data_IF_877483040411
#
_entry.id   IF_877483040411
#
_cell.length_a   1.000
_cell.length_b   1.000
_cell.length_c   1.000
_cell.angle_alpha   90.00
_cell.angle_beta   90.00
_cell.angle_gamma   90.00
#
_symmetry.space_group_name_H-M   'P 1'
#
loop_
_entity.id
_entity.type
_entity.pdbx_description
1 polymer ?
#
# COMPACT_ATOMS: atom_id res chain seq x y z
N UNK A 1 23.81 -30.49 -7.65
CA UNK A 1 25.50 -29.85 -7.06
C UNK A 1 25.77 -28.94 -7.85
N UNK A 2 26.21 -29.73 -8.83
CA UNK A 2 26.91 -28.88 -10.01
C UNK A 2 26.38 -27.67 -10.54
N UNK A 3 25.21 -27.88 -11.30
CA UNK A 3 24.18 -26.47 -11.49
C UNK A 3 24.25 -25.58 -10.25
N UNK A 4 24.05 -25.70 -9.47
CA UNK A 4 24.24 -25.11 -7.87
C UNK A 4 25.26 -24.10 -8.07
N UNK A 5 26.60 -24.82 -7.93
CA UNK A 5 27.62 -24.06 -8.31
C UNK A 5 27.91 -23.36 -9.09
N UNK A 6 27.85 -23.49 -10.45
CA UNK A 6 27.51 -22.43 -11.63
C UNK A 6 26.77 -21.64 -11.21
N UNK A 7 25.47 -21.72 -10.95
CA UNK A 7 24.66 -20.21 -10.85
C UNK A 7 24.93 -19.60 -9.65
N UNK A 8 25.44 -20.03 -8.27
CA UNK A 8 26.30 -19.07 -7.11
C UNK A 8 27.52 -18.56 -7.62
N UNK A 9 28.14 -19.57 -8.87
CA UNK A 9 29.68 -18.67 -9.57
C UNK A 9 29.22 -17.75 -9.81
N UNK A 10 28.00 -17.49 -11.17
CA UNK A 10 27.63 -16.71 -11.91
C UNK A 10 27.43 -14.92 -10.95
N UNK A 11 25.94 -15.32 -9.95
CA UNK A 11 25.87 -14.41 -9.67
C UNK A 11 26.82 -13.22 -8.52
N UNK A 12 27.81 -14.31 -8.20
CA UNK A 12 28.88 -13.52 -7.19
C UNK A 12 30.08 -13.09 -8.54
N UNK A 13 30.23 -13.60 -9.54
CA UNK A 13 30.76 -12.86 -11.32
C UNK A 13 30.07 -11.49 -10.85
N UNK A 14 28.37 -11.50 -11.13
CA UNK A 14 27.83 -10.41 -11.76
C UNK A 14 27.49 -9.36 -10.45
N UNK A 15 28.00 -10.27 -9.59
CA UNK A 15 27.83 -8.81 -8.09
C UNK A 15 29.37 -8.41 -8.15
N UNK A 16 30.12 -8.86 -8.43
CA UNK A 16 31.31 -8.29 -8.55
C UNK A 16 31.89 -7.29 -9.60
N UNK A 17 30.76 -7.33 -11.03
CA UNK A 17 30.93 -6.50 -12.06
C UNK A 17 30.10 -5.40 -11.94
N UNK A 18 29.32 -5.74 -10.90
CA UNK A 18 28.39 -4.32 -10.42
C UNK A 18 28.69 -3.50 -9.48
N UNK A 19 29.47 -1.92 -10.44
CA UNK A 19 30.67 -1.39 -9.47
C UNK A 19 30.12 -0.70 -8.33
N UNK A 20 28.57 -0.56 -7.72
CA UNK A 20 27.91 0.28 -7.24
C UNK A 20 27.77 0.28 -5.54
N UNK A 21 28.57 -0.82 -5.00
CA UNK A 21 28.74 -1.31 -3.83
C UNK A 21 30.32 -1.48 -3.21
N UNK A 22 29.95 -0.32 -1.68
CA UNK A 22 31.04 -0.07 -0.78
C UNK A 22 31.17 -1.49 -0.37
N UNK A 23 30.65 -3.10 -0.63
CA UNK A 23 30.66 -4.03 0.52
C UNK A 23 31.09 -4.82 -0.63
N UNK A 24 31.33 -6.09 0.42
CA UNK A 24 32.46 -7.05 -0.36
C UNK A 24 31.13 -7.73 -1.18
N UNK A 25 31.13 -8.07 -2.34
CA UNK A 25 30.32 -8.87 -3.01
C UNK A 25 29.65 -10.43 -2.55
N UNK A 26 30.86 -10.91 -1.82
CA UNK A 26 30.66 -12.26 -1.22
C UNK A 26 29.16 -12.07 0.01
N UNK A 27 29.75 -11.14 0.97
CA UNK A 27 28.76 -11.02 1.60
C UNK A 27 27.04 -10.92 1.40
N UNK A 28 27.10 -9.67 0.38
CA UNK A 28 25.56 -9.40 0.15
C UNK A 28 25.37 -10.53 -1.14
N UNK A 29 25.89 -11.47 -1.24
CA UNK A 29 25.60 -12.68 -1.74
C UNK A 29 24.91 -13.45 -0.96
N UNK A 30 25.70 -13.79 0.05
CA UNK A 30 25.26 -14.65 1.34
C UNK A 30 23.61 -13.98 2.16
N UNK A 31 24.06 -12.43 2.44
CA UNK A 31 22.41 -11.96 2.63
C UNK A 31 21.27 -12.23 1.84
N UNK A 32 21.82 -12.05 0.24
CA UNK A 32 20.66 -12.55 -0.75
C UNK A 32 20.32 -13.86 -0.41
N UNK A 33 20.61 -14.97 -0.12
CA UNK A 33 20.65 -15.99 -0.41
C UNK A 33 20.08 -16.49 1.24
N UNK A 34 20.21 -16.24 2.27
CA UNK A 34 19.62 -16.09 3.68
C UNK A 34 18.24 -15.38 3.73
N UNK A 35 17.68 -14.81 2.67
CA UNK A 35 17.15 -13.75 2.99
C UNK A 35 15.97 -14.17 2.00
N UNK A 36 16.29 -15.48 1.11
CA UNK A 36 15.54 -16.09 0.11
C UNK A 36 15.19 -17.36 1.05
N UNK A 37 15.97 -18.42 1.46
CA UNK A 37 16.21 -19.03 2.51
C UNK A 37 14.70 -18.68 3.57
N UNK A 38 14.49 -17.71 4.12
CA UNK A 38 13.77 -16.98 5.55
C UNK A 38 12.49 -16.93 4.60
N UNK A 39 12.44 -16.12 3.30
CA UNK A 39 11.06 -15.95 3.18
C UNK A 39 10.70 -17.42 2.47
N UNK A 40 11.03 -18.19 2.17
CA UNK A 40 10.55 -19.66 1.68
C UNK A 40 10.00 -20.32 3.15
N UNK A 41 10.64 -20.07 4.17
CA UNK A 41 10.91 -21.04 5.19
C UNK A 41 9.37 -19.85 6.04
N UNK A 42 9.12 -18.80 5.46
CA UNK A 42 7.51 -18.10 6.20
C UNK A 42 6.56 -18.57 5.40
N UNK A 43 6.82 -18.90 4.31
CA UNK A 43 5.39 -19.51 3.64
C UNK A 43 4.90 -20.47 4.48
N UNK A 44 3.11 -20.16 4.49
CA UNK A 44 1.65 -20.50 5.07
C UNK A 44 1.08 -21.45 4.26
N UNK A 45 0.36 -22.43 4.67
CA UNK A 45 -0.28 -23.17 4.38
C UNK A 45 -1.64 -22.37 2.97
N UNK A 46 -1.70 -21.23 3.78
CA UNK A 46 -2.71 -20.19 2.73
C UNK A 46 -1.94 -19.74 1.78
N UNK A 47 -0.89 -19.35 1.87
CA UNK A 47 0.22 -19.04 0.83
C UNK A 47 0.08 -20.20 -0.22
N UNK A 48 0.43 -21.24 -0.04
CA UNK A 48 0.09 -22.67 -0.73
C UNK A 48 -1.25 -22.89 -1.70
N UNK A 49 -2.67 -22.88 -0.62
CA UNK A 49 -3.59 -22.77 -0.62
C UNK A 49 -3.89 -21.67 -2.01
N UNK A 50 -3.56 -20.13 -1.72
CA UNK A 50 -3.51 -19.92 -2.83
C UNK A 50 -2.95 -19.59 -3.91
N UNK A 51 -1.71 -19.99 -4.18
CA UNK A 51 -1.39 -20.41 -5.40
C UNK A 51 -1.62 -21.51 -6.19
N UNK A 52 -2.42 -22.75 -5.64
CA UNK A 52 -2.50 -23.78 -6.03
C UNK A 52 -4.54 -23.44 -6.72
N UNK A 53 -4.84 -22.93 -6.14
CA UNK A 53 -6.38 -22.23 -6.50
C UNK A 53 -6.15 -21.59 -7.50
N UNK A 54 -5.12 -20.28 -7.53
CA UNK A 54 -5.36 -19.83 -8.57
C UNK A 54 -4.61 -20.02 -9.82
N UNK A 55 -3.70 -21.45 -9.80
CA UNK A 55 -3.10 -22.06 -11.12
C UNK A 55 -4.55 -22.76 -11.67
N UNK A 56 -5.78 -23.40 -11.28
CA UNK A 56 -6.64 -24.12 -11.06
C UNK A 56 -8.07 -23.25 -11.73
N UNK A 57 -8.19 -21.59 -10.96
CA UNK A 57 -8.90 -20.73 -11.92
C UNK A 57 -8.64 -20.12 -12.95
N UNK A 58 -7.06 -19.53 -13.17
CA UNK A 58 -6.56 -19.76 -14.73
C UNK A 58 -6.46 -19.97 -15.61
N UNK A 59 -7.02 -21.99 -15.17
CA UNK A 59 -6.99 -22.81 -16.47
C UNK A 59 -8.51 -22.64 -16.98
N UNK A 60 -9.71 -21.85 -16.38
CA UNK A 60 -10.73 -21.74 -16.88
C UNK A 60 -10.99 -20.68 -17.66
N UNK A 61 -10.10 -19.60 -17.10
CA UNK A 61 -10.21 -18.06 -17.19
C UNK A 61 -8.59 -17.12 -17.00
N UNK A 62 -8.07 -16.67 -17.89
CA UNK A 62 -6.76 -16.16 -17.25
C UNK A 62 -7.16 -14.72 -16.50
N UNK A 63 -8.44 -14.52 -16.35
CA UNK A 63 -8.80 -12.67 -15.71
C UNK A 63 -9.28 -13.56 -13.79
N UNK A 64 -9.73 -14.81 -13.98
CA UNK A 64 -10.05 -15.42 -12.66
C UNK A 64 -8.89 -15.42 -11.74
N UNK A 65 -9.30 -14.97 -10.96
CA UNK A 65 -8.14 -14.81 -9.42
C UNK A 65 -9.07 -15.08 -7.93
N UNK A 66 -8.24 -16.21 -7.35
CA UNK A 66 -8.87 -16.53 -5.91
C UNK A 66 -7.94 -15.16 -5.01
N UNK A 67 -8.52 -14.36 -4.14
CA UNK A 67 -8.23 -13.60 -2.96
C UNK A 67 -8.20 -14.09 -1.89
N UNK A 68 -7.41 -14.49 -1.05
CA UNK A 68 -7.38 -14.93 0.29
C UNK A 68 -8.01 -13.93 1.08
N UNK A 69 -8.50 -14.11 1.89
CA UNK A 69 -9.21 -13.30 2.95
C UNK A 69 -8.36 -11.78 2.94
N UNK A 70 -6.97 -12.07 3.44
CA UNK A 70 -5.82 -11.11 3.85
C UNK A 70 -6.04 -10.36 2.26
N UNK A 71 -6.21 -10.86 1.47
CA UNK A 71 -5.48 -9.74 -0.41
C UNK A 71 -6.85 -9.86 -0.75
N UNK A 72 -8.49 -10.01 -0.11
CA UNK A 72 -9.25 -9.52 -0.24
C UNK A 72 -9.30 -8.38 0.44
N UNK A 73 -8.93 -8.06 1.87
CA UNK A 73 -8.41 -7.11 2.90
C UNK A 73 -8.00 -5.88 2.36
N UNK A 74 -7.14 -6.63 1.50
CA UNK A 74 -5.91 -5.02 0.66
C UNK A 74 -6.65 -4.61 -0.62
N UNK A 75 -7.51 -5.51 -1.18
CA UNK A 75 -8.15 -5.14 -1.98
C UNK A 75 -9.27 -4.36 -2.27
N UNK A 76 -9.82 -4.76 -1.23
CA UNK A 76 -10.60 -3.64 -0.11
C UNK A 76 -10.28 -2.38 -0.05
N UNK A 77 -9.34 -2.29 0.56
CA UNK A 77 -8.84 -1.00 0.91
C UNK A 77 -8.29 -0.16 0.16
N UNK A 78 -7.66 -0.78 -1.56
CA UNK A 78 -7.27 -0.25 -2.53
C UNK A 78 -8.23 0.11 -3.20
N UNK A 79 -9.34 -0.41 -3.52
CA UNK A 79 -11.03 0.07 -4.05
C UNK A 79 -11.68 1.21 -3.26
N UNK A 80 -11.41 1.06 -2.11
CA UNK A 80 -12.15 2.27 -1.07
C UNK A 80 -11.24 3.30 -0.73
N UNK A 81 -10.45 3.49 -1.12
CA UNK A 81 -9.35 4.32 -0.40
C UNK A 81 -9.58 4.65 1.27
N UNK A 82 -9.69 3.46 1.86
CA UNK A 82 -10.11 3.47 3.63
C UNK A 82 -9.53 2.43 3.74
N UNK A 83 -8.53 2.37 5.03
CA UNK A 83 -8.49 1.56 5.85
C UNK A 83 -8.32 1.86 7.27
N UNK A 84 -8.72 0.96 8.17
CA UNK A 84 -8.69 1.04 9.94
C UNK A 84 -7.27 0.98 10.47
N UNK A 85 -6.83 1.81 10.59
CA UNK A 85 -5.51 1.53 11.64
C UNK A 85 -4.49 3.02 12.27
N UNK A 86 -3.31 3.09 12.39
CA UNK A 86 -2.95 4.40 12.52
C UNK A 86 -1.71 5.09 11.89
N UNK A 87 -2.30 4.90 10.61
CA UNK A 87 -1.98 5.91 9.38
C UNK A 87 -0.16 5.82 9.29
N UNK A 88 0.43 4.57 8.87
CA UNK A 88 2.05 4.73 9.03
C UNK A 88 1.71 3.30 7.77
N UNK A 89 2.81 3.98 6.74
CA UNK A 89 3.17 2.84 5.88
C UNK A 89 4.53 2.17 6.11
N UNK A 90 4.15 0.97 5.86
CA UNK A 90 5.66 0.09 6.09
C UNK A 90 6.05 -0.48 5.66
N UNK A 91 7.59 -0.70 5.89
CA UNK A 91 8.29 -1.69 4.78
C UNK A 91 9.36 -2.37 5.86
N UNK A 92 10.30 -3.08 5.07
CA UNK A 92 11.01 -4.10 5.41
C UNK A 92 12.19 -3.59 5.50
N UNK A 93 13.76 -3.29 6.19
CA UNK A 93 14.58 -3.49 6.25
C UNK A 93 15.47 -4.52 7.67
N UNK A 94 15.83 -5.23 6.89
CA UNK A 94 16.76 -6.64 7.37
C UNK A 94 15.61 -7.47 8.27
N UNK A 95 15.35 -7.43 9.74
CA UNK A 95 14.68 -8.12 10.42
C UNK A 95 14.18 -7.25 10.79
N UNK A 96 13.93 -6.25 10.72
CA UNK A 96 12.79 -5.12 11.64
C UNK A 96 12.14 -4.94 10.14
N UNK A 97 10.60 -4.64 11.12
CA UNK A 97 9.38 -4.20 10.56
C UNK A 97 10.04 -2.42 10.40
N UNK A 98 10.07 -1.00 8.98
CA UNK A 98 10.27 0.02 9.61
C UNK A 98 8.68 1.28 9.03
N UNK A 99 9.11 1.92 9.85
CA UNK A 99 8.47 3.52 9.06
C UNK A 99 8.45 3.80 8.00
N UNK A 100 8.46 3.72 6.85
CA UNK A 100 8.74 4.36 6.02
C UNK A 100 8.11 6.06 5.44
N UNK A 101 6.86 6.16 5.90
CA UNK A 101 5.82 7.42 5.97
C UNK A 101 5.02 7.52 6.86
N UNK A 102 4.43 8.54 7.41
CA UNK A 102 3.16 8.57 8.12
C UNK A 102 2.06 9.39 7.18
N UNK A 103 0.72 8.89 7.42
CA UNK A 103 -0.50 9.66 6.47
C UNK A 103 -0.18 11.08 7.42
N UNK A 104 -0.32 11.75 6.06
CA UNK A 104 -1.14 13.37 7.06
C UNK A 104 -2.36 12.95 7.66
N UNK A 105 -2.50 13.97 8.81
CA UNK A 105 -3.59 13.73 9.76
C UNK A 105 -4.15 12.32 10.33
N UNK A 106 -3.23 11.02 10.67
CA UNK A 106 -3.65 10.06 10.99
C UNK A 106 -3.08 10.10 12.09
N UNK A 107 -3.14 8.66 13.43
CA UNK A 107 -2.87 9.12 15.01
C UNK A 107 -1.15 8.70 14.80
N UNK A 108 -0.70 8.15 14.09
CA UNK A 108 0.71 8.27 14.05
C UNK A 108 1.27 9.40 13.79
N UNK A 109 1.16 10.30 13.11
CA UNK A 109 1.66 11.69 12.46
C UNK A 109 0.84 12.35 13.75
N UNK A 110 -0.57 12.35 14.33
CA UNK A 110 -0.69 13.45 15.02
C UNK A 110 0.22 12.74 16.82
N UNK A 111 0.32 11.45 16.74
CA UNK A 111 0.72 11.38 18.13
C UNK A 111 2.06 11.76 18.70
N UNK A 112 2.75 12.28 17.33
CA UNK A 112 4.12 13.66 17.63
C UNK A 112 5.34 12.11 17.94
N UNK A 113 4.74 11.11 18.06
CA UNK A 113 5.87 10.11 18.97
C UNK A 113 6.47 9.17 18.15
N UNK A 114 6.66 8.70 16.67
CA UNK A 114 6.62 8.29 15.89
C UNK A 114 7.16 8.63 14.78
N UNK A 115 8.43 8.39 14.28
CA UNK A 115 8.85 8.95 13.00
C UNK A 115 9.46 7.76 11.97
N UNK A 116 8.94 8.08 10.60
CA UNK A 116 9.98 7.35 9.48
C UNK A 116 11.24 6.95 10.17
N UNK A 117 11.90 6.14 9.68
CA UNK A 117 12.83 5.21 9.91
C UNK A 117 12.12 4.46 11.49
N UNK A 118 12.16 4.73 12.37
CA UNK A 118 11.84 3.77 13.32
C UNK A 118 11.45 2.34 12.89
N UNK A 119 11.90 1.54 13.87
CA UNK A 119 12.12 -0.10 13.51
C UNK A 119 10.91 -0.32 14.60
N UNK A 120 9.91 -1.25 14.64
CA UNK A 120 8.97 -1.98 15.45
C UNK A 120 9.92 -3.09 16.07
N UNK A 121 9.92 -3.36 17.50
CA UNK A 121 10.49 -4.83 18.19
C UNK A 121 9.34 -5.09 18.55
N UNK A 122 8.17 -4.34 19.32
CA UNK A 122 7.23 -5.43 20.25
C UNK A 122 5.82 -4.91 19.81
N UNK A 123 4.90 -5.90 19.89
CA UNK A 123 3.47 -4.89 19.38
C UNK A 123 1.83 -5.46 20.82
N UNK A 124 1.72 -5.15 21.47
CA UNK A 124 0.46 -5.13 22.24
C UNK A 124 -0.64 -5.27 22.15
N UNK A 125 -1.55 -5.73 21.79
CA UNK A 125 -3.47 -5.44 21.97
C UNK A 125 -3.49 -5.13 23.60
N UNK A 126 -4.44 -3.71 23.45
CA UNK A 126 -4.55 -2.73 24.80
C UNK A 126 -5.82 -3.90 25.14
N UNK A 127 -5.44 -4.42 26.55
CA UNK A 127 -6.00 -5.74 27.35
C UNK A 127 -5.57 -6.97 27.30
N UNK A 128 -4.64 -6.82 26.40
CA UNK A 128 -3.44 -8.48 26.74
C UNK A 128 -2.42 -7.84 27.59
N UNK A 129 -2.14 -8.57 28.70
CA UNK A 129 -0.58 -8.89 29.23
C UNK A 129 0.34 -9.17 28.08
N UNK A 130 0.29 -9.47 26.94
CA UNK A 130 0.88 -10.62 25.94
C UNK A 130 1.96 -9.77 24.74
N UNK A 131 3.27 -9.27 24.79
CA UNK A 131 3.93 -8.37 24.51
C UNK A 131 4.42 -9.25 23.09
N UNK A 132 3.94 -9.28 22.36
CA UNK A 132 4.41 -10.33 20.34
C UNK A 132 5.65 -9.30 20.25
N UNK A 133 7.04 -10.19 20.35
CA UNK A 133 8.16 -9.28 19.32
C UNK A 133 8.03 -10.13 18.07
N UNK A 134 7.84 -8.87 17.35
CA UNK A 134 7.63 -9.03 16.07
C UNK A 134 9.05 -8.73 15.01
N UNK A 135 10.41 -9.00 15.50
CA UNK A 135 11.25 -9.05 15.10
C UNK A 135 11.71 -9.96 14.03
N UNK A 136 11.83 -9.84 13.01
CA UNK A 136 11.99 -11.29 11.86
C UNK A 136 10.69 -11.54 10.99
N UNK A 137 9.43 -10.72 12.09
CA UNK A 137 8.40 -11.15 11.36
C UNK A 137 7.94 -10.95 9.79
N UNK A 138 6.99 -11.44 9.23
CA UNK A 138 6.44 -10.96 8.20
C UNK A 138 6.03 -9.64 8.19
N UNK A 139 6.07 -9.00 7.04
CA UNK A 139 5.29 -7.48 7.25
C UNK A 139 3.81 -7.69 7.36
N UNK A 140 3.15 -8.23 6.63
CA UNK A 140 1.60 -8.76 6.89
C UNK A 140 1.66 -8.84 8.01
N UNK A 141 1.88 -10.01 8.44
CA UNK A 141 1.90 -10.40 10.24
C UNK A 141 1.49 -9.32 11.00
N UNK A 142 2.65 -8.14 11.15
CA UNK A 142 3.24 -6.67 11.65
C UNK A 142 1.82 -6.42 11.38
N UNK A 143 1.96 -6.12 10.27
CA UNK A 143 0.39 -4.91 9.88
C UNK A 143 -1.12 -5.45 10.54
N UNK A 144 -1.52 -7.15 10.37
CA UNK A 144 -2.09 -7.21 11.39
C UNK A 144 -2.59 -7.00 12.37
N UNK A 145 -1.69 -6.84 12.94
CA UNK A 145 -1.60 -6.88 14.29
C UNK A 145 -1.90 -5.58 14.96
N UNK A 146 -1.03 -4.67 13.93
CA UNK A 146 -1.32 -2.74 13.61
C UNK A 146 -2.79 -2.46 13.51
N UNK A 147 -3.39 -2.75 12.75
CA UNK A 147 -4.68 -2.87 11.79
C UNK A 147 -5.36 -3.38 12.97
N UNK A 148 -6.98 -2.95 13.06
CA UNK A 148 -7.81 -3.54 13.76
C UNK A 148 -8.96 -2.54 13.50
N UNK A 149 -10.35 -2.62 14.49
CA UNK A 149 -11.28 -1.99 14.29
C UNK A 149 -10.98 -0.16 14.67
N UNK A 150 -11.37 0.93 13.97
CA UNK A 150 -11.49 1.91 14.46
C UNK A 150 -11.85 2.27 16.11
N UNK A 151 -11.27 2.86 16.77
CA UNK A 151 -11.54 3.24 18.25
C UNK A 151 -11.09 2.51 19.22
N UNK A 152 -10.21 1.29 18.63
CA UNK A 152 -9.34 0.61 19.60
C UNK A 152 -8.16 0.85 19.77
N UNK A 153 -7.52 0.53 20.62
CA UNK A 153 -5.84 0.71 20.31
C UNK A 153 -4.86 0.14 20.58
N UNK A 154 -3.77 0.30 20.03
CA UNK A 154 -2.56 -0.41 19.71
C UNK A 154 -1.19 0.24 20.68
N UNK A 155 -0.52 -0.30 21.61
CA UNK A 155 0.67 -0.35 21.48
C UNK A 155 1.84 -0.66 21.00
N UNK A 156 3.05 0.04 20.80
CA UNK A 156 4.50 -0.31 20.19
C UNK A 156 5.00 0.01 20.41
N UNK A 157 6.04 -0.76 20.98
CA UNK A 157 7.59 -0.47 21.14
C UNK A 157 8.45 -0.73 19.99
N UNK A 158 9.40 0.10 19.66
CA UNK A 158 10.23 0.33 18.73
C UNK A 158 11.74 1.77 18.94
N UNK A 159 12.21 0.94 17.87
CA UNK A 159 13.88 1.97 18.48
C UNK A 159 13.35 2.99 17.38
N UNK A 160 13.81 4.00 17.71
CA UNK A 160 14.17 5.14 17.41
C UNK A 160 15.33 5.49 16.52
N UNK A 161 15.01 6.21 15.62
CA UNK A 161 16.03 6.29 14.56
C UNK A 161 17.09 7.47 14.59
N UNK A 162 16.50 8.07 15.63
CA UNK A 162 17.22 9.29 15.84
C UNK A 162 17.99 8.84 17.59
N UNK A 163 17.98 7.58 17.72
CA UNK A 163 18.36 7.20 19.64
C UNK A 163 19.97 7.05 19.38
N UNK A 164 20.76 7.80 19.94
CA UNK A 164 22.35 7.94 20.25
C UNK A 164 22.47 6.38 20.11
N UNK A 165 21.36 5.79 21.13
CA UNK A 165 21.40 3.94 21.85
C UNK A 165 20.16 3.15 21.41
N UNK A 166 20.38 2.02 21.01
CA UNK A 166 19.39 1.12 20.78
C UNK A 166 17.96 0.97 21.92
N UNK A 167 17.68 2.37 22.26
CA UNK A 167 17.00 2.23 23.32
C UNK A 167 16.07 2.26 22.81
N UNK A 168 14.96 1.53 23.81
CA UNK A 168 13.37 1.47 22.81
C UNK A 168 12.06 2.54 23.42
N UNK A 169 11.43 2.69 22.76
CA UNK A 169 10.18 3.53 23.30
C UNK A 169 8.74 2.41 23.04
N UNK A 170 8.25 3.27 23.45
CA UNK A 170 6.48 2.79 23.58
C UNK A 170 5.56 4.17 23.31
N UNK A 171 5.16 3.74 22.31
CA UNK A 171 3.38 4.52 22.06
C UNK A 171 2.63 3.62 22.06
N UNK A 172 1.35 4.28 22.24
CA UNK A 172 -0.18 4.01 22.40
C UNK A 172 -0.60 4.78 21.50
N UNK A 173 -1.25 3.59 20.53
CA UNK A 173 -2.47 4.68 19.47
C UNK A 173 -3.54 4.23 19.08
N UNK A 174 -4.24 5.06 19.09
CA UNK A 174 -6.17 4.58 19.08
C UNK A 174 -6.16 4.28 17.03
N UNK A 175 -6.41 3.43 16.85
CA UNK A 175 -6.73 3.37 15.54
C UNK A 175 -8.21 4.36 15.09
N UNK A 176 -7.81 4.67 14.04
CA UNK A 176 -9.23 5.58 13.04
C UNK A 176 -9.15 5.32 11.99
N UNK A 177 -10.40 5.11 11.33
CA UNK A 177 -10.30 5.19 9.66
C UNK A 177 -9.76 6.77 9.29
N UNK A 178 -8.85 5.82 8.34
CA UNK A 178 -7.63 6.31 7.61
C UNK A 178 -7.95 6.64 5.87
N UNK A 179 -8.22 7.87 5.31
CA UNK A 179 -8.69 8.42 4.08
C UNK A 179 -7.54 8.44 3.38
N UNK A 180 -7.06 7.33 2.57
CA UNK A 180 -5.93 7.59 1.15
C UNK A 180 -6.38 8.76 0.33
N UNK A 181 -5.93 9.94 0.81
CA UNK A 181 -6.84 11.30 -0.46
C UNK A 181 -5.29 11.24 -1.35
N UNK A 182 -4.09 10.91 -0.94
CA UNK A 182 -2.60 10.55 -1.94
C UNK A 182 -3.40 10.02 -3.10
N UNK A 183 -4.28 8.91 -2.84
CA UNK A 183 -4.73 8.06 -3.85
C UNK A 183 -5.97 8.20 -4.80
N UNK A 184 -6.42 9.63 -4.26
CA UNK A 184 -7.77 10.27 -5.23
C UNK A 184 -7.18 10.62 -6.39
N UNK A 185 -8.52 10.86 -7.21
CA UNK A 185 -8.37 11.91 -8.25
C UNK A 185 -7.60 13.38 -7.61
N UNK A 186 -6.61 14.30 -8.29
CA UNK A 186 -6.22 15.00 -7.84
C UNK A 186 -6.31 16.28 -9.31
N UNK A 187 -6.39 17.35 -9.24
CA UNK A 187 -6.68 18.57 -9.83
C UNK A 187 -6.18 19.48 -9.65
N UNK A 188 -5.24 20.27 -11.08
CA UNK A 188 -4.74 21.22 -11.13
C UNK A 188 -5.13 22.25 -12.31
N UNK A 189 -5.34 23.82 -12.24
CA UNK A 189 -5.38 24.76 -13.37
C UNK A 189 -3.82 24.84 -13.81
N UNK A 190 -3.64 24.67 -14.98
CA UNK A 190 -2.71 25.65 -15.88
C UNK A 190 -3.22 26.63 -16.99
N UNK A 191 -2.20 27.99 -17.06
CA UNK A 191 -2.37 28.58 -18.16
C UNK A 191 -1.51 28.57 -19.41
N UNK A 192 -2.15 28.20 -19.75
CA UNK A 192 -1.73 28.41 -21.44
C UNK A 192 -1.76 29.24 -22.42
N UNK A 193 -1.04 30.39 -22.66
CA UNK A 193 -1.97 31.41 -23.61
C UNK A 193 -2.80 32.06 -22.82
N UNK A 194 -3.64 31.96 -23.31
CA UNK A 194 -5.28 32.84 -22.60
C UNK A 194 -6.17 31.63 -22.16
N UNK A 195 -5.85 31.17 -22.43
CA UNK A 195 -6.58 29.74 -21.61
C UNK A 195 -6.17 28.57 -20.67
N UNK A 196 -6.90 28.38 -19.75
CA UNK A 196 -7.00 27.90 -18.55
C UNK A 196 -7.31 25.79 -19.07
N UNK A 197 -6.76 25.39 -18.47
CA UNK A 197 -6.47 24.00 -18.71
C UNK A 197 -6.73 23.12 -17.62
N UNK A 198 -7.90 22.48 -17.16
CA UNK A 198 -7.66 21.85 -15.94
C UNK A 198 -6.76 19.98 -16.46
N UNK A 199 -6.27 20.05 -15.38
CA UNK A 199 -5.92 18.60 -15.92
C UNK A 199 -6.40 17.81 -14.89
N UNK A 200 -6.57 16.36 -14.68
CA UNK A 200 -7.37 15.96 -13.54
C UNK A 200 -6.34 14.32 -13.72
N UNK A 201 -5.66 14.35 -12.55
CA UNK A 201 -4.96 12.98 -12.39
C UNK A 201 -5.65 11.69 -11.49
N UNK A 202 -5.82 11.08 -12.57
CA UNK A 202 -6.53 9.60 -11.91
C UNK A 202 -5.91 8.30 -11.63
N UNK A 203 -5.32 8.05 -10.77
CA UNK A 203 -3.86 6.81 -10.63
C UNK A 203 -4.95 5.74 -10.46
N UNK A 204 -6.46 5.81 -10.58
CA UNK A 204 -6.99 4.42 -10.39
C UNK A 204 -8.65 4.50 -10.83
N UNK A 205 -8.99 4.00 -11.14
CA UNK A 205 -11.04 3.69 -10.91
C UNK A 205 -11.55 2.63 -9.88
N UNK A 206 -11.30 3.50 -8.76
CA UNK A 206 -11.59 3.13 -7.35
C UNK A 206 -12.96 3.17 -7.20
N UNK A 207 -13.24 2.52 -5.84
CA UNK A 207 -15.05 2.63 -5.75
C UNK A 207 -14.87 1.59 -4.50
N UNK A 208 -15.77 2.55 -3.19
CA UNK A 208 -16.26 1.51 -2.37
C UNK A 208 -17.28 0.39 -2.70
N UNK A 209 -17.05 -0.32 -2.71
CA UNK A 209 -18.29 -1.35 -2.78
C UNK A 209 -19.38 -1.61 -1.93
N UNK A 210 -18.61 -1.53 -0.85
CA UNK A 210 -20.11 -1.65 0.21
C UNK A 210 -20.77 -0.72 0.62
N UNK A 211 -20.32 0.17 0.29
CA UNK A 211 -21.44 1.78 0.05
C UNK A 211 -22.26 1.79 -0.95
N UNK A 212 -21.73 0.92 -2.17
CA UNK A 212 -22.12 1.69 -3.04
C UNK A 212 -23.44 -0.01 -3.13
N UNK A 213 -23.23 -1.02 -2.75
CA UNK A 213 -24.37 -2.15 -2.42
C UNK A 213 -25.13 -1.41 -1.68
N UNK A 214 -24.99 -0.71 -0.72
CA UNK A 214 -25.47 -0.34 0.50
C UNK A 214 -26.37 1.00 0.11
N UNK A 215 -26.15 1.32 -1.47
CA UNK A 215 -26.84 2.83 -1.96
C UNK A 215 -26.41 3.67 -0.86
N UNK A 216 -25.21 3.83 -0.14
CA UNK A 216 -24.95 4.97 0.66
C UNK A 216 -24.69 6.35 -0.40
N UNK A 217 -25.87 7.32 0.14
CA UNK A 217 -25.51 8.98 -1.36
C UNK A 217 -23.95 9.10 -0.85
N UNK A 218 -23.49 9.84 -2.12
CA UNK A 218 -22.30 10.10 -2.49
C UNK A 218 -21.34 9.09 -1.57
N UNK A 219 -21.15 8.01 -2.07
CA UNK A 219 -19.86 7.19 -1.83
C UNK A 219 -18.69 7.69 -2.01
N UNK A 220 -17.58 6.91 -1.81
CA UNK A 220 -16.31 7.44 -2.20
C UNK A 220 -16.36 6.34 -3.89
N UNK A 221 -15.76 7.19 -4.94
CA UNK A 221 -15.91 6.56 -6.16
C UNK A 221 -14.99 7.18 -7.17
N UNK A 222 -14.36 7.06 -7.91
CA UNK A 222 -13.29 7.89 -9.04
C UNK A 222 -14.29 8.27 -10.02
N UNK A 223 -15.42 8.47 -9.78
CA UNK A 223 -16.65 8.90 -10.64
C UNK A 223 -17.63 10.10 -10.09
N UNK A 224 -17.18 10.04 -8.78
CA UNK A 224 -17.75 11.22 -7.95
C UNK A 224 -16.81 11.80 -8.04
N UNK A 225 -15.17 11.50 -7.72
CA UNK A 225 -14.76 12.97 -7.17
C UNK A 225 -14.39 13.51 -8.74
N UNK A 226 -14.30 12.76 -9.60
CA UNK A 226 -14.01 13.56 -11.25
C UNK A 226 -15.06 13.77 -11.26
N UNK A 227 -16.60 14.06 -10.99
CA UNK A 227 -17.73 14.56 -11.51
C UNK A 227 -17.68 15.98 -10.38
N UNK A 228 -17.22 15.71 -9.23
CA UNK A 228 -17.17 17.03 -8.54
C UNK A 228 -16.16 17.89 -8.79
N UNK A 229 -15.00 17.55 -9.36
CA UNK A 229 -13.43 18.21 -9.82
C UNK A 229 -14.44 19.16 -11.65
N UNK A 230 -14.80 18.48 -12.08
CA UNK A 230 -15.49 18.73 -13.01
C UNK A 230 -16.53 19.75 -12.79
N UNK A 231 -17.09 19.88 -12.02
CA UNK A 231 -17.92 20.95 -11.74
C UNK A 231 -17.35 22.11 -11.03
N UNK A 232 -15.91 22.05 -10.08
CA UNK A 232 -15.27 22.78 -9.90
C UNK A 232 -14.30 23.71 -10.82
N UNK A 233 -14.18 22.96 -11.77
CA UNK A 233 -13.37 23.45 -13.54
C UNK A 233 -14.51 24.75 -14.02
N UNK A 234 -15.65 23.91 -13.93
CA UNK A 234 -16.68 24.96 -14.71
C UNK A 234 -17.11 25.77 -13.89
N UNK A 235 -17.17 26.21 -12.83
CA UNK A 235 -17.25 27.29 -12.06
C UNK A 235 -15.95 28.42 -12.20
N UNK A 236 -14.95 27.69 -11.96
CA UNK A 236 -13.77 28.50 -12.81
C UNK A 236 -13.62 28.85 -14.02
N UNK A 237 -14.06 28.60 -15.00
CA UNK A 237 -14.33 28.66 -16.03
C UNK A 237 -13.29 28.17 -17.33
N UNK A 238 -12.64 26.77 -16.53
CA UNK A 238 -11.76 26.26 -17.40
C UNK A 238 -12.24 26.02 -19.10
N UNK A 239 -11.13 26.37 -20.03
CA UNK A 239 -11.45 26.10 -20.74
C UNK A 239 -11.90 24.93 -21.85
N UNK A 240 -10.31 24.13 -21.11
CA UNK A 240 -10.39 22.78 -21.51
C UNK A 240 -9.93 21.76 -20.37
N UNK A 241 -10.31 20.22 -20.71
CA UNK A 241 -9.56 19.03 -19.59
C UNK A 241 -8.84 18.17 -19.87
N UNK A 242 -7.86 18.07 -19.10
CA UNK A 242 -7.17 16.81 -19.84
C UNK A 242 -7.61 15.81 -18.40
N UNK A 243 -7.98 14.61 -18.75
CA UNK A 243 -8.19 13.13 -17.84
C UNK A 243 -6.36 13.03 -17.99
N UNK A 244 -5.59 12.68 -17.09
CA UNK A 244 -4.30 11.79 -17.53
C UNK A 244 -4.42 10.49 -16.74
N UNK A 245 -4.46 9.52 -17.28
CA UNK A 245 -4.31 8.19 -17.00
C UNK A 245 -3.14 7.57 -16.97
N UNK A 246 -2.05 8.18 -16.71
CA UNK A 246 -0.58 7.80 -17.02
C UNK A 246 -0.56 7.08 -15.45
N UNK A 247 0.40 6.15 -15.66
CA UNK A 247 0.04 5.07 -14.34
C UNK A 247 -1.15 4.65 -14.24
N UNK A 248 -2.30 4.82 -14.43
CA UNK A 248 -3.37 4.52 -14.02
C UNK A 248 -3.52 2.52 -14.37
N UNK A 249 -3.63 2.62 -12.84
CA UNK A 249 -3.21 0.77 -12.37
C UNK A 249 -4.67 0.11 -13.22
N UNK A 250 -5.78 0.52 -13.45
CA UNK A 250 -7.00 0.19 -13.72
C UNK A 250 -8.11 0.12 -12.64
N UNK A 251 -8.69 -0.61 -11.96
CA UNK A 251 -10.02 -1.07 -11.10
C UNK A 251 -11.15 -1.06 -11.23
N UNK A 252 -12.16 -0.73 -10.89
CA UNK A 252 -13.26 -0.45 -11.04
C UNK A 252 -14.29 -0.27 -12.67
N UNK A 253 -15.14 -1.41 -13.47
CA UNK A 253 -15.10 -1.29 -14.82
C UNK A 253 -16.50 -0.30 -14.67
N UNK A 254 -17.42 -0.87 -14.04
CA UNK A 254 -18.23 0.40 -14.11
C UNK A 254 -17.93 1.60 -13.38
N UNK A 255 -16.87 2.33 -12.92
CA UNK A 255 -16.63 3.59 -12.85
C UNK A 255 -15.48 4.63 -14.10
N UNK A 256 -15.18 2.88 -14.42
CA UNK A 256 -14.27 3.98 -16.04
C UNK A 256 -15.58 4.05 -16.76
N UNK A 257 -16.75 3.05 -16.80
CA UNK A 257 -17.78 3.75 -17.98
C UNK A 257 -18.61 4.61 -17.59
N UNK A 258 -18.99 5.65 -15.88
CA UNK A 258 -19.31 6.58 -14.74
C UNK A 258 -18.85 7.40 -16.19
N UNK A 259 -17.17 7.70 -15.29
CA UNK A 259 -16.39 8.49 -15.98
C UNK A 259 -16.63 9.20 -17.51
N UNK A 260 -16.55 8.08 -18.72
CA UNK A 260 -16.86 8.42 -19.64
C UNK A 260 -18.24 8.96 -20.27
N UNK A 261 -18.89 8.39 -19.26
CA UNK A 261 -20.46 9.30 -19.62
C UNK A 261 -20.33 10.54 -18.87
N UNK A 262 -19.55 11.27 -18.39
CA UNK A 262 -19.53 12.44 -17.80
C UNK A 262 -18.81 13.36 -18.94
N UNK A 263 -18.15 12.69 -19.94
CA UNK A 263 -17.60 13.47 -21.21
C UNK A 263 -18.30 13.08 -22.47
N UNK A 264 -18.98 12.91 -22.63
CA UNK A 264 -20.18 12.46 -23.75
C UNK A 264 -21.65 12.07 -23.14
N UNK A 265 -22.20 12.57 -24.39
CA UNK A 265 -23.63 12.79 -23.82
C UNK A 265 -24.15 11.33 -24.13
N UNK A 266 -23.90 10.27 -25.17
CA UNK A 266 -24.38 9.25 -25.92
C UNK A 266 -23.32 8.37 -26.15
N UNK A 267 -23.02 6.90 -26.09
CA UNK A 267 -22.03 6.39 -26.89
C UNK A 267 -23.03 4.79 -26.97
N UNK A 268 -22.15 3.83 -27.85
CA UNK A 268 -22.29 2.70 -27.89
C UNK A 268 -22.41 1.59 -26.81
#
# INVERSE_FOLDING_TARGET
YKLWRLETKNDLLIAKLSVSSNSEPSIDLIKRYKNRIRRIAQQKEEDIFSLATNILTNQFDPHSTYLSPRSAEDFDVNMSLKLNGIGALLGVEDDYTKIISLVPGGPAEKSGKISPEDRITKIRQIGSDDYKDVIGWRIDEVVDLIRGEAGTEVEIEFISFDAATDSTKLVTLKREEIKLEDRAAKSEIINIDDNKIGIIDLPSFYIDFNEYQNRVKDYKSSSNDVKEILNDFNDMEVDAVILDLRNNGGGALIEANKIIGLFVSSGP
#
